data_IF_539699620041
#
_entry.id   IF_539699620041
#
_cell.length_a   1.000
_cell.length_b   1.000
_cell.length_c   1.000
_cell.angle_alpha   90.00
_cell.angle_beta   90.00
_cell.angle_gamma   90.00
#
_symmetry.space_group_name_H-M   'P 1'
#
loop_
_entity.id
_entity.type
_entity.pdbx_description
1 polymer ?
#
# COMPACT_ATOMS: atom_id res chain seq x y z
N UNK A 1 1.66 16.77 8.06
CA UNK A 1 1.87 15.45 8.74
C UNK A 1 0.50 14.92 7.84
N UNK A 2 1.02 13.50 7.13
CA UNK A 2 0.00 12.55 6.57
C UNK A 2 0.00 11.41 7.17
N UNK A 3 -0.78 10.58 7.33
CA UNK A 3 -0.77 9.04 8.26
C UNK A 3 -1.40 8.41 7.17
N UNK A 4 -0.80 6.57 7.35
CA UNK A 4 -1.14 5.74 6.59
C UNK A 4 -2.03 4.71 7.43
N UNK A 5 -3.04 4.42 7.13
CA UNK A 5 -3.89 3.34 8.37
C UNK A 5 -5.20 2.41 7.46
N UNK A 6 -5.24 1.46 8.04
CA UNK A 6 -5.46 -0.01 7.37
C UNK A 6 -5.66 0.21 5.99
N UNK A 7 -4.14 -0.74 5.80
CA UNK A 7 -3.22 -0.99 5.03
C UNK A 7 -3.91 -2.58 5.00
N UNK A 8 -4.99 -2.91 3.21
CA UNK A 8 -4.85 -4.08 3.31
C UNK A 8 -4.93 -4.78 2.23
N UNK A 9 -3.81 -6.32 1.88
CA UNK A 9 -3.61 -5.98 1.03
C UNK A 9 -4.66 -8.17 1.07
N UNK A 10 -5.03 -8.24 -0.48
CA UNK A 10 -5.71 -9.13 -1.07
C UNK A 10 -5.35 -10.00 -2.34
N UNK A 11 -5.81 -11.00 -2.29
CA UNK A 11 -5.94 -11.63 -3.32
C UNK A 11 -6.82 -12.57 -3.83
N UNK A 12 -7.51 -12.21 -4.90
CA UNK A 12 -8.65 -12.57 -5.34
C UNK A 12 -8.73 -13.22 -6.67
N UNK A 13 -8.62 -14.53 -7.21
CA UNK A 13 -8.76 -14.54 -8.60
C UNK A 13 -7.97 -14.06 -9.79
N UNK A 14 -6.36 -14.20 -8.94
CA UNK A 14 -5.56 -13.38 -9.68
C UNK A 14 -4.95 -12.16 -9.63
N UNK A 15 -6.04 -11.18 -8.90
CA UNK A 15 -5.98 -9.62 -8.62
C UNK A 15 -5.54 -9.52 -7.52
N UNK A 16 -3.91 -8.77 -7.34
CA UNK A 16 -3.63 -8.33 -6.39
C UNK A 16 -4.27 -7.00 -5.64
N UNK A 17 -4.83 -7.05 -4.70
CA UNK A 17 -5.56 -5.79 -4.45
C UNK A 17 -4.70 -5.04 -3.33
N UNK A 18 -4.15 -3.50 -3.12
CA UNK A 18 -3.68 -3.34 -2.14
C UNK A 18 -4.69 -1.95 -1.95
N UNK A 19 -5.35 -1.88 -0.74
CA UNK A 19 -6.25 -0.64 0.00
C UNK A 19 -5.76 -0.08 1.00
N UNK A 20 -5.23 1.73 1.20
CA UNK A 20 -5.03 2.10 2.36
C UNK A 20 -5.61 3.34 1.94
N UNK A 21 -5.59 3.69 3.66
CA UNK A 21 -6.15 4.96 3.91
C UNK A 21 -5.07 5.93 4.39
N UNK A 22 -5.51 7.42 3.91
CA UNK A 22 -4.39 8.46 3.39
C UNK A 22 -5.43 9.25 4.91
N UNK A 23 -4.80 9.99 5.85
CA UNK A 23 -5.12 10.88 6.50
C UNK A 23 -4.68 11.86 6.64
N UNK A 24 -4.77 13.50 6.04
CA UNK A 24 -4.40 14.88 6.17
C UNK A 24 -4.22 15.46 7.18
N UNK A 25 -4.01 15.22 8.27
CA UNK A 25 -4.05 16.21 9.30
C UNK A 25 -4.20 17.79 9.37
N UNK A 26 -3.39 18.17 8.15
CA UNK A 26 -3.43 19.79 7.49
C UNK A 26 -4.52 19.91 7.33
N UNK A 27 -5.58 19.27 6.74
CA UNK A 27 -6.61 19.59 5.86
C UNK A 27 -7.73 18.35 6.46
N UNK A 28 -7.61 17.97 7.58
CA UNK A 28 -8.65 16.58 7.91
C UNK A 28 -9.03 15.57 7.14
N UNK A 29 -8.76 15.77 5.66
CA UNK A 29 -8.90 15.07 4.96
C UNK A 29 -8.42 13.33 5.03
N UNK A 30 -9.54 12.60 4.57
CA UNK A 30 -9.64 11.41 4.69
C UNK A 30 -8.92 10.77 3.16
N UNK A 31 -8.24 10.30 2.45
CA UNK A 31 -8.76 9.46 1.04
C UNK A 31 -8.74 7.97 1.54
N UNK A 32 -9.00 7.45 0.09
CA UNK A 32 -8.41 5.82 0.11
C UNK A 32 -7.96 5.71 -1.01
N UNK A 33 -6.53 5.12 -1.14
CA UNK A 33 -6.08 4.75 -2.42
C UNK A 33 -6.08 3.09 -2.56
N UNK A 34 -6.53 2.76 -3.64
CA UNK A 34 -6.37 1.40 -4.05
C UNK A 34 -5.96 1.10 -5.27
N UNK A 35 -5.27 0.50 -5.64
CA UNK A 35 -3.76 -0.14 -6.28
C UNK A 35 -4.45 -1.74 -6.67
N UNK A 36 -4.71 -2.03 -8.30
CA UNK A 36 -5.02 -3.60 -8.19
C UNK A 36 -4.24 -3.73 -9.64
N UNK A 37 -4.18 -5.06 -9.24
CA UNK A 37 -2.90 -5.62 -10.24
C UNK A 37 -3.24 -7.03 -10.38
N UNK A 38 -3.89 -6.67 -11.97
CA UNK A 38 -4.41 -8.29 -12.43
C UNK A 38 -3.17 -9.48 -12.86
N UNK A 39 -3.02 -10.16 -12.76
CA UNK A 39 -1.80 -10.90 -13.02
C UNK A 39 -2.84 -12.25 -14.30
N UNK A 40 -1.80 -12.39 -15.27
CA UNK A 40 -2.62 -13.04 -16.28
C UNK A 40 -1.74 -14.50 -15.96
N UNK A 41 -1.02 -15.02 -15.30
CA UNK A 41 0.48 -15.92 -15.06
C UNK A 41 0.67 -16.33 -13.27
N UNK A 42 0.17 -17.14 -12.93
CA UNK A 42 0.71 -17.19 -11.47
C UNK A 42 1.91 -17.54 -11.12
N UNK A 43 2.87 -16.69 -11.19
CA UNK A 43 4.32 -16.92 -11.01
C UNK A 43 5.12 -16.59 -9.72
N UNK A 44 5.25 -17.51 -8.97
CA UNK A 44 5.72 -17.70 -7.34
C UNK A 44 6.67 -16.67 -6.97
N UNK A 45 7.01 -15.97 -7.75
CA UNK A 45 8.67 -15.19 -7.82
C UNK A 45 7.95 -13.76 -7.07
N UNK A 46 6.32 -13.31 -7.36
CA UNK A 46 5.80 -12.02 -7.27
C UNK A 46 5.18 -11.77 -6.04
N UNK A 47 4.83 -12.97 -5.03
CA UNK A 47 4.38 -13.00 -3.58
C UNK A 47 5.34 -12.12 -3.10
N UNK A 48 6.84 -12.88 -3.00
CA UNK A 48 7.58 -12.62 -2.17
C UNK A 48 8.49 -10.74 -2.78
N UNK A 49 8.60 -10.40 -3.97
CA UNK A 49 8.49 -9.05 -4.12
C UNK A 49 7.67 -7.80 -4.26
N UNK A 50 6.75 -8.47 -4.31
CA UNK A 50 5.61 -7.27 -3.91
C UNK A 50 5.12 -7.32 -2.04
N UNK A 51 5.45 -8.20 -1.77
CA UNK A 51 5.24 -7.98 0.21
C UNK A 51 7.04 -6.87 0.43
N UNK A 52 7.89 -7.15 -0.41
CA UNK A 52 9.21 -6.35 -0.11
C UNK A 52 8.99 -5.08 -0.48
N UNK A 53 8.40 -5.02 -1.12
CA UNK A 53 8.01 -3.14 -2.26
C UNK A 53 6.95 -2.80 -1.47
N UNK A 54 6.03 -3.25 -0.63
CA UNK A 54 4.68 -3.21 0.04
C UNK A 54 5.43 -2.74 1.67
N UNK A 55 6.55 -3.36 2.33
CA UNK A 55 7.38 -3.27 3.64
C UNK A 55 7.93 -1.96 3.13
N UNK A 56 8.87 -1.84 1.93
CA UNK A 56 9.38 -0.75 1.70
C UNK A 56 8.75 0.39 1.80
N UNK A 57 7.97 0.99 0.75
CA UNK A 57 6.63 1.51 0.61
C UNK A 57 6.35 2.26 2.22
N UNK A 58 5.69 1.06 3.17
CA UNK A 58 5.75 1.68 4.34
C UNK A 58 6.50 2.22 5.19
N UNK A 59 7.97 1.91 4.80
CA UNK A 59 9.15 2.30 5.95
C UNK A 59 9.24 3.68 5.09
N UNK A 60 9.15 3.81 3.50
CA UNK A 60 9.57 5.11 3.18
C UNK A 60 8.49 5.85 3.46
N UNK A 61 7.51 5.58 3.58
CA UNK A 61 6.42 6.41 4.04
C UNK A 61 6.51 7.19 5.83
N UNK A 62 6.70 5.72 6.52
CA UNK A 62 7.16 6.41 8.04
C UNK A 62 8.49 7.35 7.97
N UNK A 63 9.33 6.82 7.29
CA UNK A 63 10.65 7.90 7.02
C UNK A 63 10.46 9.38 6.62
N UNK A 64 9.18 9.51 5.54
CA UNK A 64 8.73 10.79 5.27
C UNK A 64 7.83 11.36 6.31
N UNK A 65 7.38 10.89 7.66
CA UNK A 65 6.52 11.71 8.57
C UNK A 65 7.81 11.67 9.64
N UNK A 66 9.01 10.88 9.76
CA UNK A 66 9.92 11.31 10.75
C UNK A 66 10.99 12.45 10.65
N UNK A 67 10.91 13.28 9.57
CA UNK A 67 11.35 14.43 8.90
C UNK A 67 10.58 15.67 8.97
N UNK A 68 10.61 16.00 10.08
CA UNK A 68 10.40 17.32 10.76
C UNK A 68 10.08 17.60 12.46
#
# INVERSE_FOLDING_TARGET
MISFTNTHLSEEDGLLSLSLRLLSYRSGSSYTLRCELRRDTPMNAVMTNFDQRLQSLRRSIDNSVAGD
#
